data_IF_997174244988
#
_entry.id   IF_997174244988
#
_cell.length_a   1.000
_cell.length_b   1.000
_cell.length_c   1.000
_cell.angle_alpha   90.00
_cell.angle_beta   90.00
_cell.angle_gamma   90.00
#
_symmetry.space_group_name_H-M   'P 1'
#
loop_
_entity.id
_entity.type
_entity.pdbx_description
1 polymer ?
#
# COMPACT_ATOMS: atom_id res chain seq x y z
N UNK A 1 -34.32 22.57 22.95
CA UNK A 1 -34.81 21.35 21.87
C UNK A 1 -33.47 21.13 21.21
N UNK A 2 -33.53 20.04 21.43
CA UNK A 2 -32.45 19.00 20.32
C UNK A 2 -33.51 19.16 18.88
N UNK A 3 -32.25 19.27 17.60
CA UNK A 3 -32.94 19.04 16.65
C UNK A 3 -32.88 17.99 15.81
N UNK A 4 -33.99 17.71 16.20
CA UNK A 4 -34.08 15.97 14.79
C UNK A 4 -33.80 15.32 13.77
N UNK A 5 -33.64 16.71 13.07
CA UNK A 5 -32.73 16.69 11.53
C UNK A 5 -31.17 16.17 11.82
N UNK A 6 -30.74 16.72 13.14
CA UNK A 6 -29.18 16.68 13.28
C UNK A 6 -29.01 15.34 13.78
N UNK A 7 -30.18 14.63 14.83
CA UNK A 7 -29.92 13.12 15.44
C UNK A 7 -30.05 12.10 14.58
N UNK A 8 -30.85 12.72 13.43
CA UNK A 8 -30.68 11.50 12.16
C UNK A 8 -29.47 11.30 11.31
N UNK A 9 -29.22 12.70 11.15
CA UNK A 9 -27.79 12.54 10.06
C UNK A 9 -26.74 12.03 11.22
N UNK A 10 -26.53 12.22 12.31
CA UNK A 10 -25.63 11.44 13.31
C UNK A 10 -26.17 9.65 13.21
N UNK A 11 -27.43 9.65 13.14
CA UNK A 11 -27.74 8.45 13.55
C UNK A 11 -27.51 7.29 12.03
N UNK A 12 -27.42 8.12 11.00
CA UNK A 12 -27.10 7.76 9.59
C UNK A 12 -25.41 7.08 9.07
N UNK A 13 -24.84 8.59 9.45
CA UNK A 13 -23.30 8.77 9.60
C UNK A 13 -22.36 7.34 10.51
N UNK A 14 -22.99 7.27 11.49
CA UNK A 14 -22.61 5.63 12.56
C UNK A 14 -23.07 4.68 11.93
N UNK A 15 -24.22 4.12 11.31
CA UNK A 15 -24.37 3.13 10.16
C UNK A 15 -23.34 3.57 9.20
N UNK A 16 -23.14 4.14 8.58
CA UNK A 16 -22.38 3.93 7.46
C UNK A 16 -20.77 3.59 7.93
N UNK A 17 -20.26 3.99 9.39
CA UNK A 17 -19.19 3.76 9.70
C UNK A 17 -18.70 2.35 10.06
N UNK A 18 -19.84 2.18 11.22
CA UNK A 18 -20.18 0.51 11.45
C UNK A 18 -19.70 -0.59 10.04
N UNK A 19 -20.33 0.10 8.70
CA UNK A 19 -20.63 -1.14 7.66
C UNK A 19 -18.80 -1.05 7.11
N UNK A 20 -18.59 0.17 7.07
CA UNK A 20 -17.20 0.54 6.65
C UNK A 20 -16.12 -0.31 7.29
N UNK A 21 -16.42 -0.29 8.66
CA UNK A 21 -15.20 -1.17 9.79
C UNK A 21 -15.89 -2.91 9.19
N UNK A 22 -16.57 -2.91 9.33
CA UNK A 22 -16.84 -4.77 8.93
C UNK A 22 -16.58 -4.91 7.49
N UNK A 23 -16.58 -3.73 6.84
CA UNK A 23 -16.03 -4.47 5.07
C UNK A 23 -14.56 -4.11 5.41
N UNK A 24 -13.76 -3.28 5.53
CA UNK A 24 -12.47 -3.48 6.19
C UNK A 24 -11.72 -4.70 7.22
N UNK A 25 -12.68 -4.94 7.85
CA UNK A 25 -12.43 -6.21 9.12
C UNK A 25 -12.16 -8.03 8.07
N UNK A 26 -13.27 -7.55 6.95
CA UNK A 26 -14.02 -8.51 5.68
C UNK A 26 -12.19 -8.63 5.21
N UNK A 27 -12.23 -7.15 4.60
CA UNK A 27 -10.95 -7.88 3.81
C UNK A 27 -9.83 -8.06 4.19
N UNK A 28 -9.55 -7.17 5.67
CA UNK A 28 -8.01 -7.62 6.42
C UNK A 28 -8.44 -8.81 6.54
N UNK A 29 -9.13 -10.20 6.86
CA UNK A 29 -9.14 -11.18 7.01
C UNK A 29 -9.20 -12.07 5.80
N UNK A 30 -9.77 -11.52 4.54
CA UNK A 30 -9.06 -12.47 3.91
C UNK A 30 -7.85 -11.95 2.83
N UNK A 31 -7.48 -11.33 3.30
CA UNK A 31 -5.96 -10.38 2.62
C UNK A 31 -4.82 -11.47 3.93
N UNK A 32 -5.45 -11.71 4.66
CA UNK A 32 -4.21 -12.41 5.91
C UNK A 32 -4.34 -13.83 5.09
N UNK A 33 -5.22 -14.27 4.87
CA UNK A 33 -5.79 -16.09 4.65
C UNK A 33 -4.85 -15.85 3.17
N UNK A 34 -4.97 -14.42 2.27
CA UNK A 34 -4.12 -15.11 0.63
C UNK A 34 -3.00 -15.01 1.09
N UNK A 35 -1.97 -13.94 1.94
CA UNK A 35 -0.75 -14.18 2.42
C UNK A 35 -0.76 -15.64 3.05
N UNK A 36 -1.48 -15.86 3.71
CA UNK A 36 -0.99 -17.28 4.48
C UNK A 36 -1.01 -18.45 2.97
N UNK A 37 -2.05 -18.23 2.40
CA UNK A 37 -2.27 -19.33 1.25
C UNK A 37 -0.91 -19.35 0.06
N UNK A 38 -0.94 -18.16 0.04
CA UNK A 38 0.18 -17.71 -1.48
C UNK A 38 1.78 -17.91 -1.03
N UNK A 39 2.11 -17.25 0.34
CA UNK A 39 3.65 -17.10 0.78
C UNK A 39 3.56 -18.40 1.73
N UNK A 40 2.66 -18.17 2.85
CA UNK A 40 3.06 -19.26 3.83
C UNK A 40 3.43 -18.00 5.47
N UNK A 41 3.55 -18.51 6.17
CA UNK A 41 4.13 -18.05 7.75
C UNK A 41 3.49 -16.79 8.26
N UNK A 42 3.74 -15.99 9.44
CA UNK A 42 3.29 -14.65 9.58
C UNK A 42 3.86 -13.58 9.29
N UNK A 43 4.94 -13.86 8.57
CA UNK A 43 5.85 -12.47 8.39
C UNK A 43 6.62 -12.62 9.23
N UNK A 44 7.42 -11.38 9.47
CA UNK A 44 7.68 -10.47 8.96
C UNK A 44 8.27 -11.03 7.43
N UNK A 45 7.78 -10.79 6.34
CA UNK A 45 8.61 -10.91 5.29
C UNK A 45 9.44 -9.83 4.85
N UNK A 46 10.67 -10.17 3.81
CA UNK A 46 11.45 -9.36 3.05
C UNK A 46 11.60 -9.35 1.67
N UNK A 47 11.45 -8.30 0.99
CA UNK A 47 11.83 -8.08 -0.13
C UNK A 47 12.93 -7.24 -0.40
N UNK A 48 13.82 -7.76 -0.99
CA UNK A 48 15.19 -7.08 -1.54
C UNK A 48 14.86 -6.87 -3.07
N UNK A 49 14.98 -5.27 -2.90
CA UNK A 49 14.99 -4.36 -4.61
C UNK A 49 16.63 -4.32 -4.89
N UNK A 50 16.90 -4.16 -6.51
CA UNK A 50 18.28 -3.60 -6.56
C UNK A 50 17.78 -2.74 -6.99
N UNK A 51 18.91 -1.48 -7.26
CA UNK A 51 18.49 -0.24 -7.40
C UNK A 51 19.39 0.28 -8.23
N UNK A 52 18.94 0.84 -9.21
CA UNK A 52 19.77 1.37 -10.76
C UNK A 52 20.29 2.76 -10.90
N UNK A 53 21.31 3.23 -10.22
CA UNK A 53 21.70 4.50 -10.43
C UNK A 53 22.65 5.06 -11.52
N UNK A 54 22.70 6.57 -12.22
CA UNK A 54 22.93 6.44 -13.50
C UNK A 54 24.61 6.23 -13.46
N UNK A 55 24.87 5.73 -14.15
CA UNK A 55 26.24 5.61 -14.80
C UNK A 55 27.24 4.16 -13.80
N UNK A 56 26.62 3.72 -12.90
CA UNK A 56 26.73 2.25 -12.40
C UNK A 56 26.44 1.39 -13.12
N UNK A 57 27.57 -0.10 -13.32
CA UNK A 57 26.63 -1.66 -13.88
C UNK A 57 25.94 -1.48 -12.76
N UNK A 58 24.57 -2.22 -13.43
CA UNK A 58 23.29 -2.90 -12.55
C UNK A 58 24.35 -4.36 -11.51
N UNK A 59 23.74 -4.18 -10.52
CA UNK A 59 24.52 -5.08 -8.97
C UNK A 59 25.65 -4.87 -8.53
N UNK A 60 26.54 -3.61 -9.13
CA UNK A 60 27.46 -3.42 -7.96
C UNK A 60 27.09 -2.98 -6.29
N UNK A 61 28.18 -3.54 -5.57
CA UNK A 61 28.09 -3.57 -3.97
C UNK A 61 27.31 -2.38 -3.34
N UNK A 62 26.03 -1.88 -2.96
CA UNK A 62 25.39 -0.92 -2.17
C UNK A 62 24.37 -0.68 -3.05
N UNK A 63 23.92 -1.42 -3.79
CA UNK A 63 22.85 -0.99 -4.56
C UNK A 63 21.32 -1.90 -4.47
N UNK A 64 21.38 -1.97 -3.19
CA UNK A 64 20.27 -2.96 -2.48
C UNK A 64 19.63 -2.83 -1.63
N UNK A 65 18.18 -2.55 -1.27
CA UNK A 65 17.25 -2.07 -0.21
C UNK A 65 16.84 -3.38 -0.09
N UNK A 66 16.72 -3.78 1.15
CA UNK A 66 15.85 -5.08 1.79
C UNK A 66 14.98 -4.49 2.70
N UNK A 67 12.94 -3.98 2.35
CA UNK A 67 12.11 -4.25 3.01
C UNK A 67 11.65 -5.31 3.80
N UNK A 68 11.44 -4.56 4.63
CA UNK A 68 10.82 -5.59 6.04
C UNK A 68 9.46 -5.44 6.29
N UNK A 69 8.33 -6.45 5.98
CA UNK A 69 7.08 -5.74 5.88
C UNK A 69 6.93 -5.89 8.39
N UNK A 70 5.76 -5.06 7.70
CA UNK A 70 5.00 -5.33 9.34
C UNK A 70 4.73 -7.18 9.41
N UNK A 71 4.16 -7.71 10.61
CA UNK A 71 3.88 -8.97 10.90
C UNK A 71 2.84 -9.08 10.49
N UNK A 72 2.21 -10.05 9.55
CA UNK A 72 0.82 -10.19 8.70
C UNK A 72 -0.03 -9.82 9.70
N UNK A 73 -0.12 -10.22 11.35
CA UNK A 73 -1.41 -10.28 12.05
C UNK A 73 -1.47 -8.94 12.19
N UNK A 74 -0.77 -7.78 11.92
CA UNK A 74 -0.80 -6.19 12.35
C UNK A 74 -1.65 -5.62 11.01
N UNK A 75 -1.23 -5.55 10.25
CA UNK A 75 -1.10 -5.09 9.09
C UNK A 75 -1.73 -5.69 7.98
N UNK A 76 -2.69 -6.42 7.87
CA UNK A 76 -3.22 -8.02 7.06
C UNK A 76 -2.58 -7.20 5.51
N UNK A 77 -3.70 -6.24 5.38
CA UNK A 77 -4.16 -5.80 4.22
C UNK A 77 -2.83 -5.29 3.62
N UNK A 78 -1.59 -4.27 4.44
CA UNK A 78 -0.92 -3.53 3.55
C UNK A 78 0.34 -4.09 3.34
N UNK A 79 0.64 -5.75 4.25
CA UNK A 79 1.44 -6.21 3.86
C UNK A 79 0.95 -7.47 2.37
N UNK A 80 -0.29 -7.59 2.17
CA UNK A 80 -0.97 -8.45 0.70
C UNK A 80 -0.32 -8.12 -0.07
N UNK A 81 -0.96 -6.38 0.22
CA UNK A 81 -1.30 -5.54 -0.96
C UNK A 81 0.80 -5.58 -1.78
N UNK A 82 1.18 -4.70 -0.75
CA UNK A 82 2.91 -5.15 -1.29
C UNK A 82 3.45 -6.09 -1.91
N UNK A 83 2.84 -7.19 -0.92
CA UNK A 83 3.67 -8.56 -1.11
C UNK A 83 3.03 -9.10 -3.10
N UNK A 84 1.87 -8.82 -3.23
CA UNK A 84 0.85 -9.18 -4.94
C UNK A 84 2.14 -8.25 -5.46
N UNK A 85 2.19 -6.41 -5.34
CA UNK A 85 2.48 -5.39 -6.17
C UNK A 85 4.26 -6.01 -6.82
N UNK A 86 4.82 -5.91 -5.17
CA UNK A 86 6.53 -7.30 -5.53
C UNK A 86 6.16 -8.16 -6.13
N UNK A 87 5.58 -8.92 -6.05
CA UNK A 87 5.73 -10.27 -6.77
C UNK A 87 5.38 -9.81 -8.14
N UNK A 88 4.63 -9.48 -8.64
CA UNK A 88 3.82 -9.07 -9.73
C UNK A 88 4.90 -8.22 -10.47
N UNK A 89 5.99 -7.85 -10.03
CA UNK A 89 6.82 -6.74 -10.80
C UNK A 89 6.95 -5.44 -10.72
N UNK A 90 5.73 -4.76 -9.88
CA UNK A 90 5.30 -3.77 -10.40
C UNK A 90 5.93 -2.39 -9.74
N UNK A 91 7.01 -2.96 -9.13
CA UNK A 91 8.11 -1.91 -9.56
C UNK A 91 9.32 -1.58 -10.43
N UNK A 92 9.23 -3.18 -11.20
CA UNK A 92 10.41 -2.86 -12.10
C UNK A 92 10.12 -1.82 -13.13
N UNK A 93 11.46 -0.98 -13.11
CA UNK A 93 11.58 -0.28 -14.04
C UNK A 93 11.02 1.29 -13.75
N UNK A 94 10.37 1.20 -12.58
CA UNK A 94 9.80 2.67 -11.72
C UNK A 94 11.24 3.08 -10.95
N UNK A 95 10.75 4.39 -11.01
CA UNK A 95 11.54 5.72 -10.38
C UNK A 95 11.29 6.33 -9.11
N UNK A 96 12.27 6.04 -8.19
CA UNK A 96 12.22 7.68 -7.34
C UNK A 96 11.62 9.08 -7.43
N UNK A 97 10.67 9.34 -6.88
CA UNK A 97 10.87 10.44 -6.91
C UNK A 97 10.67 11.06 -5.48
N UNK A 98 11.54 12.44 -5.26
CA UNK A 98 11.22 13.55 -4.15
C UNK A 98 9.97 13.50 -3.93
N UNK A 99 9.14 13.69 -2.49
CA UNK A 99 8.17 14.06 -2.15
C UNK A 99 8.43 15.15 -1.08
N UNK A 100 8.50 15.97 -1.53
CA UNK A 100 8.95 17.58 -0.29
C UNK A 100 10.35 16.96 -0.04
N UNK A 101 11.05 17.39 1.24
CA UNK A 101 12.20 17.45 1.64
C UNK A 101 12.05 15.80 2.44
N UNK A 102 11.11 15.32 3.21
CA UNK A 102 11.47 14.52 3.81
C UNK A 102 10.88 12.65 3.20
N UNK A 103 10.54 12.73 2.16
CA UNK A 103 10.03 11.75 1.58
C UNK A 103 10.33 11.44 0.15
N UNK A 104 10.54 10.28 -0.16
CA UNK A 104 11.09 9.37 -1.26
C UNK A 104 9.57 8.58 -1.39
N UNK A 105 8.89 8.40 -2.73
CA UNK A 105 7.88 8.29 -3.29
C UNK A 105 8.17 7.31 -4.69
N UNK A 106 7.74 5.98 -5.16
CA UNK A 106 7.38 5.44 -6.23
C UNK A 106 6.47 5.76 -6.79
N UNK A 107 6.04 6.35 -7.75
CA UNK A 107 4.75 6.38 -8.54
C UNK A 107 5.08 5.55 -9.81
N UNK A 108 3.73 4.18 -9.51
CA UNK A 108 3.76 3.23 -10.89
C UNK A 108 3.57 3.53 -12.24
N UNK A 109 2.61 4.89 -12.10
CA UNK A 109 2.60 5.44 -13.43
C UNK A 109 3.51 6.12 -13.89
N UNK A 110 4.29 5.07 -15.09
CA UNK A 110 5.56 5.79 -15.85
C UNK A 110 5.26 6.16 -17.21
N UNK A 111 5.75 7.36 -17.89
CA UNK A 111 5.25 8.51 -18.63
C UNK A 111 5.42 7.18 -20.38
N UNK A 112 6.08 6.52 -20.56
CA UNK A 112 6.40 6.05 -21.93
C UNK A 112 6.07 4.44 -22.39
N UNK A 113 5.45 3.79 -21.69
CA UNK A 113 4.65 2.41 -21.92
C UNK A 113 3.79 2.09 -20.89
N UNK A 114 2.75 2.83 -21.08
CA UNK A 114 1.44 2.28 -20.06
C UNK A 114 0.70 1.73 -20.90
N UNK A 115 1.05 1.28 -21.95
CA UNK A 115 0.40 -0.17 -23.04
C UNK A 115 0.52 -1.42 -22.25
N UNK A 116 1.79 -1.05 -21.72
CA UNK A 116 2.39 -2.69 -21.52
C UNK A 116 2.27 -2.92 -19.90
N UNK A 117 2.42 -1.78 -19.32
CA UNK A 117 1.39 -1.78 -17.67
C UNK A 117 -0.12 -1.82 -18.06
N UNK A 118 -0.65 -1.67 -19.04
CA UNK A 118 -1.99 -1.59 -19.17
C UNK A 118 -2.24 -3.37 -19.50
N UNK A 119 -1.67 -3.94 -20.67
CA UNK A 119 -1.48 -5.23 -21.33
C UNK A 119 -1.28 -6.27 -19.75
N UNK A 120 -0.46 -5.86 -19.24
CA UNK A 120 -0.13 -6.67 -17.76
C UNK A 120 -1.12 -6.61 -16.53
N UNK A 121 -1.98 -5.44 -16.48
CA UNK A 121 -2.74 -5.12 -15.27
C UNK A 121 -4.03 -4.41 -15.99
N UNK A 122 -4.42 -4.81 -16.75
CA UNK A 122 -5.70 -4.13 -17.89
C UNK A 122 -6.74 -3.89 -16.56
N UNK A 123 -6.97 -4.81 -15.88
CA UNK A 123 -7.91 -5.41 -15.05
C UNK A 123 -7.66 -4.78 -13.31
N UNK A 124 -6.36 -4.06 -13.36
CA UNK A 124 -6.12 -3.97 -11.56
C UNK A 124 -5.05 -2.88 -11.47
N UNK A 125 -5.63 -1.82 -10.81
CA UNK A 125 -5.38 -0.61 -10.47
C UNK A 125 -4.48 -0.63 -9.04
N UNK A 126 -3.80 -0.71 -8.93
CA UNK A 126 -3.07 -1.28 -7.37
C UNK A 126 -3.46 0.14 -6.48
N UNK A 127 -4.35 -0.40 -5.40
CA UNK A 127 -4.67 0.94 -4.83
C UNK A 127 -5.65 0.30 -3.33
N UNK A 128 -4.98 0.93 -1.92
CA UNK A 128 -5.53 0.40 -0.60
C UNK A 128 -6.91 0.33 -0.38
N UNK A 129 -7.74 -0.44 -0.11
CA UNK A 129 -9.07 -0.35 -0.06
C UNK A 129 -9.62 0.31 0.67
N UNK A 130 -8.84 0.55 2.32
CA UNK A 130 -8.97 1.04 2.95
C UNK A 130 -7.82 2.02 3.90
N UNK A 131 -7.60 2.85 4.45
CA UNK A 131 -6.13 3.28 5.57
C UNK A 131 -6.28 2.08 6.58
N UNK A 132 -4.92 1.54 6.38
CA UNK A 132 -4.43 0.78 7.72
C UNK A 132 -3.69 1.17 8.11
N UNK A 133 -4.15 1.17 9.93
CA UNK A 133 -3.06 1.90 10.54
C UNK A 133 -2.98 1.18 12.16
N UNK A 134 -1.40 1.14 12.25
CA UNK A 134 -0.82 0.40 13.90
C UNK A 134 -0.40 0.98 14.37
N UNK A 135 -0.49 1.60 15.96
CA UNK A 135 0.19 2.35 16.79
C UNK A 135 1.91 1.73 16.73
N UNK A 136 1.84 0.49 16.72
CA UNK A 136 3.44 -0.03 16.24
C UNK A 136 4.40 -0.19 15.68
N UNK A 137 4.03 0.98 14.52
CA UNK A 137 4.59 0.93 12.96
C UNK A 137 3.83 2.85 12.52
N UNK A 138 4.37 3.59 13.49
CA UNK A 138 4.18 4.65 12.68
C UNK A 138 5.08 5.35 12.24
N UNK A 139 4.53 6.25 11.41
CA UNK A 139 5.48 7.12 9.99
C UNK A 139 6.36 7.84 10.99
N UNK A 140 7.55 6.70 10.89
CA UNK A 140 9.43 7.56 11.24
C UNK A 140 10.13 7.16 9.95
N UNK A 141 11.12 7.91 10.36
CA UNK A 141 12.34 8.01 9.23
C UNK A 141 12.37 6.23 8.39
N UNK A 142 12.25 5.94 7.32
CA UNK A 142 13.35 4.96 7.44
C UNK A 142 11.83 3.60 6.89
N UNK A 143 10.26 3.90 7.70
CA UNK A 143 9.16 3.50 6.92
C UNK A 143 8.93 3.70 5.82
N UNK A 144 7.80 2.42 5.62
CA UNK A 144 7.27 2.38 4.03
C UNK A 144 5.82 2.61 4.24
N UNK A 145 4.76 3.49 3.51
CA UNK A 145 3.32 3.30 3.95
C UNK A 145 3.16 3.49 2.15
N UNK A 146 1.87 3.35 2.35
CA UNK A 146 1.38 3.63 0.72
C UNK A 146 0.75 4.89 1.04
N UNK A 147 0.91 5.78 -0.16
CA UNK A 147 0.15 6.98 0.00
C UNK A 147 -1.19 6.59 -0.41
N UNK A 148 -1.97 7.83 0.65
CA UNK A 148 -3.50 7.35 0.69
C UNK A 148 -4.06 8.21 -0.43
N UNK A 149 -5.47 8.18 -0.86
CA UNK A 149 -6.44 9.00 -1.21
C UNK A 149 -5.94 10.07 -1.03
N UNK A 150 -5.90 11.37 -1.65
CA UNK A 150 -6.48 12.89 -0.89
C UNK A 150 -7.63 12.66 -0.54
N UNK A 151 -8.10 13.11 0.36
CA UNK A 151 -9.93 12.95 1.04
C UNK A 151 -10.48 13.96 0.06
N UNK A 152 -9.99 14.40 -0.94
CA UNK A 152 -10.42 15.52 -1.82
C UNK A 152 -10.24 15.27 -3.33
N UNK A 153 -9.88 13.64 -3.77
CA UNK A 153 -10.21 13.03 -4.55
C UNK A 153 -9.68 13.88 -5.91
N UNK A 154 -8.30 14.48 -5.85
CA UNK A 154 -8.18 15.01 -7.25
C UNK A 154 -6.49 13.85 -7.21
N UNK A 155 -6.29 13.73 -9.13
CA UNK A 155 -5.49 13.19 -9.61
C UNK A 155 -4.26 14.04 -9.56
#
# INVERSE_FOLDING_TARGET
QLNPMADSVRARDAQWQNHDLQMASKIARDSHRAVLQKWGGGGPFRVEFVLQFPGEQSHAVGNRIVIETAPLGMLPHAVHMFLEMASAGLYTGTRFNFAGSDMVTVNLEQDDDADQLKKKFSDYTPAMSFPEYNDHFPHVEYTLGFMGRDPDGLP
#
